data_IF_723051125455
#
_entry.id   IF_723051125455
#
_cell.length_a   1.000
_cell.length_b   1.000
_cell.length_c   1.000
_cell.angle_alpha   90.00
_cell.angle_beta   90.00
_cell.angle_gamma   90.00
#
_symmetry.space_group_name_H-M   'P 1'
#
loop_
_entity.id
_entity.type
_entity.pdbx_description
1 polymer ?
#
# COMPACT_ATOMS: atom_id res chain seq x y z
N UNK A 1 25.25 -1.18 14.50
CA UNK A 1 25.05 -2.19 14.22
C UNK A 1 23.24 -2.11 14.00
N UNK A 2 22.39 -1.68 15.24
CA UNK A 2 21.18 -1.69 15.31
C UNK A 2 21.09 0.02 14.36
N UNK A 3 21.49 0.56 14.78
CA UNK A 3 21.46 2.21 13.90
C UNK A 3 21.94 1.87 12.64
N UNK A 4 22.36 1.11 11.86
CA UNK A 4 22.56 0.92 10.60
C UNK A 4 21.38 0.47 9.89
N UNK A 5 20.57 -1.10 11.01
CA UNK A 5 20.03 -1.52 10.27
C UNK A 5 18.31 -0.74 10.02
N UNK A 6 18.19 0.47 11.03
CA UNK A 6 17.42 1.58 10.81
C UNK A 6 17.51 2.54 10.12
N UNK A 7 18.77 2.76 9.94
CA UNK A 7 19.12 3.42 8.56
C UNK A 7 18.89 3.17 7.51
N UNK A 8 18.63 1.83 6.64
CA UNK A 8 18.55 1.16 6.07
C UNK A 8 17.23 0.58 5.86
N UNK A 9 16.68 0.46 7.12
CA UNK A 9 14.89 0.44 6.37
C UNK A 9 14.26 1.83 6.38
N UNK A 10 14.63 3.06 6.92
CA UNK A 10 14.11 4.02 6.58
C UNK A 10 14.70 4.32 5.32
N UNK A 11 15.80 4.45 5.14
CA UNK A 11 15.94 4.16 3.25
C UNK A 11 15.25 3.54 2.80
N UNK A 12 15.08 2.20 2.60
CA UNK A 12 14.08 1.44 1.76
C UNK A 12 12.57 1.75 1.76
N UNK A 13 12.29 2.45 2.76
CA UNK A 13 10.66 2.87 2.90
C UNK A 13 10.56 4.17 2.33
N UNK A 14 11.65 4.99 2.30
CA UNK A 14 11.60 6.26 1.48
C UNK A 14 11.57 5.80 0.32
N UNK A 15 12.30 5.06 -0.64
CA UNK A 15 13.19 4.47 -1.82
C UNK A 15 11.47 4.11 -2.18
N UNK A 16 10.69 3.37 -1.46
CA UNK A 16 9.70 2.42 -2.01
C UNK A 16 8.10 3.76 -2.47
N UNK A 17 8.49 4.65 -1.22
CA UNK A 17 7.35 5.39 -1.06
C UNK A 17 6.78 5.84 -2.11
N UNK A 18 5.44 6.38 -2.60
CA UNK A 18 5.31 7.06 -3.81
C UNK A 18 5.10 8.88 -3.44
N UNK A 19 6.26 9.28 -3.90
CA UNK A 19 5.85 11.01 -3.64
C UNK A 19 5.28 11.69 -4.66
N UNK A 20 4.62 10.75 -5.80
CA UNK A 20 4.10 11.79 -7.36
C UNK A 20 2.41 12.52 -6.79
N UNK A 21 2.49 12.63 -5.74
CA UNK A 21 1.48 13.50 -4.88
C UNK A 21 1.33 14.96 -5.04
N UNK A 22 1.41 15.38 -6.40
CA UNK A 22 1.43 16.84 -6.50
C UNK A 22 1.32 17.21 -7.87
N UNK A 23 0.41 17.00 -8.40
CA UNK A 23 -0.31 17.41 -9.59
C UNK A 23 -2.15 16.98 -9.44
N UNK A 24 -2.45 17.90 -8.51
CA UNK A 24 -3.96 18.57 -8.79
C UNK A 24 -4.48 18.74 -10.43
N UNK A 25 -5.04 17.77 -10.80
CA UNK A 25 -5.35 17.93 -12.23
C UNK A 25 -5.84 19.35 -12.99
N UNK A 26 -5.96 19.52 -14.05
CA UNK A 26 -6.74 20.90 -14.67
C UNK A 26 -8.06 20.98 -13.92
N UNK A 27 -9.06 19.81 -13.88
CA UNK A 27 -10.37 19.64 -12.91
C UNK A 27 -10.47 20.38 -11.76
N UNK A 28 -9.19 20.52 -11.02
CA UNK A 28 -9.55 20.76 -9.60
C UNK A 28 -9.32 22.66 -9.88
N UNK A 29 -9.17 23.02 -10.86
CA UNK A 29 -9.12 24.69 -11.01
C UNK A 29 -10.70 24.83 -11.49
N UNK A 30 -11.45 24.00 -11.54
CA UNK A 30 -13.16 23.82 -11.57
C UNK A 30 -13.94 23.76 -10.20
N UNK A 31 -12.82 22.87 -9.14
CA UNK A 31 -13.89 22.71 -8.24
C UNK A 31 -14.55 23.98 -7.64
N UNK A 32 -14.30 24.86 -7.91
CA UNK A 32 -14.84 26.60 -7.36
C UNK A 32 -16.56 26.84 -8.00
N UNK A 33 -16.12 26.11 -9.29
CA UNK A 33 -17.12 26.53 -10.02
C UNK A 33 -18.43 25.30 -10.11
N UNK A 34 -18.15 24.30 -9.55
CA UNK A 34 -19.36 23.26 -9.28
C UNK A 34 -20.68 23.78 -8.69
N UNK A 35 -21.64 23.85 -9.61
CA UNK A 35 -22.97 24.44 -8.81
C UNK A 35 -23.55 23.32 -8.13
N UNK A 36 -23.24 23.68 -6.79
CA UNK A 36 -23.68 22.46 -5.73
C UNK A 36 -24.78 21.55 -6.22
N UNK A 37 -24.74 20.82 -6.55
CA UNK A 37 -25.93 19.89 -6.20
C UNK A 37 -26.93 19.99 -5.28
N UNK A 38 -28.58 20.92 -5.26
CA UNK A 38 -28.99 20.34 -3.81
C UNK A 38 -30.09 19.87 -4.54
N UNK A 39 -30.81 19.15 -3.95
CA UNK A 39 -31.84 18.08 -4.17
C UNK A 39 -33.18 19.07 -4.70
N UNK A 40 -33.57 20.59 -3.94
CA UNK A 40 -34.37 21.27 -4.02
C UNK A 40 -34.18 21.98 -5.65
N UNK A 41 -33.11 21.50 -6.54
CA UNK A 41 -33.52 22.20 -7.99
C UNK A 41 -32.63 21.27 -8.67
N UNK A 42 -33.27 20.21 -9.36
CA UNK A 42 -32.52 19.10 -10.30
C UNK A 42 -31.28 20.28 -11.49
N UNK A 43 -30.42 19.93 -11.52
CA UNK A 43 -29.68 20.90 -13.16
C UNK A 43 -30.96 21.36 -13.95
N UNK A 44 -31.14 22.59 -13.57
CA UNK A 44 -32.06 23.17 -14.48
C UNK A 44 -31.06 24.15 -15.29
N UNK A 45 -30.49 23.79 -16.44
CA UNK A 45 -29.85 24.89 -17.16
C UNK A 45 -30.78 26.01 -17.15
N UNK A 46 -29.74 27.68 -16.17
CA UNK A 46 -30.88 29.02 -16.19
C UNK A 46 -31.02 29.24 -17.49
N UNK A 47 -31.21 28.96 -18.56
CA UNK A 47 -30.79 29.41 -19.26
C UNK A 47 -32.10 29.08 -21.51
N UNK A 48 -32.65 28.18 -20.60
CA UNK A 48 -33.94 27.99 -21.84
C UNK A 48 -34.05 29.39 -22.27
N UNK A 49 -34.01 30.20 -22.87
CA UNK A 49 -34.39 31.47 -23.60
C UNK A 49 -35.76 31.48 -24.57
N UNK A 50 -36.91 31.53 -24.81
CA UNK A 50 -38.09 31.42 -25.67
C UNK A 50 -37.75 31.84 -26.16
N UNK A 51 -36.90 32.22 -27.79
CA UNK A 51 -37.25 32.82 -28.82
C UNK A 51 -38.05 32.73 -30.00
N UNK A 52 -38.97 33.47 -30.07
CA UNK A 52 -39.91 32.98 -31.40
C UNK A 52 -40.64 31.93 -31.09
N UNK A 53 -41.14 31.57 -29.92
CA UNK A 53 -41.43 30.04 -29.62
C UNK A 53 -40.73 28.81 -29.33
N UNK A 54 -39.18 28.69 -29.67
CA UNK A 54 -38.66 27.73 -29.59
C UNK A 54 -37.92 28.02 -28.37
N UNK A 55 -37.66 26.96 -27.86
CA UNK A 55 -36.35 26.85 -26.66
C UNK A 55 -34.86 26.80 -27.03
N UNK A 56 -34.53 27.93 -26.96
CA UNK A 56 -33.01 27.90 -27.35
C UNK A 56 -32.21 28.14 -26.47
N UNK A 57 -30.79 27.01 -26.28
CA UNK A 57 -29.72 27.02 -25.36
C UNK A 57 -28.82 28.35 -25.35
N UNK A 58 -28.83 29.27 -24.45
CA UNK A 58 -28.20 30.57 -24.84
C UNK A 58 -26.35 30.09 -24.94
N UNK A 59 -25.76 30.14 -25.84
CA UNK A 59 -24.35 30.06 -25.68
C UNK A 59 -23.71 30.58 -24.36
N UNK A 60 -22.67 29.79 -23.99
CA UNK A 60 -22.23 30.80 -22.48
C UNK A 60 -20.77 31.16 -22.46
N UNK A 61 -20.68 32.38 -21.98
CA UNK A 61 -18.91 32.97 -22.32
C UNK A 61 -18.09 32.36 -21.42
N UNK A 62 -16.78 31.91 -22.18
CA UNK A 62 -16.30 30.77 -21.61
C UNK A 62 -15.94 31.05 -20.20
N UNK A 63 -15.48 30.42 -19.37
CA UNK A 63 -15.44 30.09 -17.78
C UNK A 63 -13.57 30.89 -17.60
N UNK A 64 -13.52 31.81 -17.36
CA UNK A 64 -12.41 32.35 -16.65
C UNK A 64 -11.27 31.48 -15.98
N UNK A 65 -10.69 30.92 -16.07
CA UNK A 65 -10.19 29.97 -15.19
C UNK A 65 -8.77 29.70 -14.85
N UNK A 66 -7.98 30.73 -14.39
CA UNK A 66 -6.39 30.80 -13.92
C UNK A 66 -5.65 29.10 -14.07
N UNK A 67 -4.68 29.49 -14.84
CA UNK A 67 -3.58 27.86 -15.13
C UNK A 67 -3.17 27.46 -13.72
N UNK A 68 -3.23 26.80 -13.01
CA UNK A 68 -3.15 25.87 -11.94
C UNK A 68 -1.63 25.45 -11.73
N UNK A 69 -1.43 25.72 -13.41
CA UNK A 69 0.37 25.39 -13.50
C UNK A 69 1.41 26.45 -12.25
N UNK A 70 2.32 25.90 -11.65
CA UNK A 70 2.92 26.59 -11.28
C UNK A 70 4.09 27.42 -11.39
N UNK A 71 4.04 26.61 -12.92
CA UNK A 71 5.45 26.94 -14.08
C UNK A 71 5.19 27.15 -15.57
N UNK A 72 5.66 27.87 -16.11
CA UNK A 72 5.27 27.57 -17.67
C UNK A 72 6.36 26.36 -18.52
N UNK A 73 7.44 26.43 -17.39
CA UNK A 73 8.38 24.86 -17.84
C UNK A 73 7.36 23.83 -18.19
N UNK A 74 7.81 23.04 -18.62
CA UNK A 74 6.89 21.16 -18.70
C UNK A 74 7.83 20.87 -17.12
N UNK A 75 7.18 20.13 -16.18
CA UNK A 75 7.20 19.25 -15.43
C UNK A 75 7.96 18.63 -15.93
N UNK A 76 9.13 18.34 -15.46
CA UNK A 76 10.28 17.74 -15.28
C UNK A 76 9.92 16.00 -15.08
N UNK A 77 10.14 15.09 -16.30
CA UNK A 77 9.80 13.52 -15.97
C UNK A 77 9.89 12.49 -15.16
N UNK A 78 10.73 13.20 -13.95
CA UNK A 78 11.10 12.35 -12.87
C UNK A 78 11.26 13.82 -11.66
N UNK A 79 10.62 13.36 -10.70
CA UNK A 79 10.94 14.06 -9.45
C UNK A 79 12.47 13.98 -8.73
N UNK A 80 12.86 14.95 -8.26
CA UNK A 80 13.90 15.10 -7.47
C UNK A 80 14.40 14.28 -6.55
N UNK A 81 13.32 13.65 -6.06
CA UNK A 81 13.39 13.14 -4.33
C UNK A 81 13.62 11.56 -4.87
N UNK A 82 12.48 11.52 -6.26
CA UNK A 82 12.68 9.99 -7.18
C UNK A 82 13.60 9.64 -7.40
N UNK A 83 14.44 10.96 -8.37
CA UNK A 83 15.75 10.43 -8.98
C UNK A 83 17.05 10.29 -8.01
N UNK A 84 17.16 10.47 -7.04
CA UNK A 84 17.78 10.63 -5.57
C UNK A 84 17.96 8.80 -5.18
N UNK A 85 16.54 8.62 -4.89
CA UNK A 85 16.11 7.18 -4.70
C UNK A 85 16.25 6.26 -5.70
N UNK A 86 16.26 6.82 -7.21
CA UNK A 86 16.61 6.00 -7.93
C UNK A 86 17.82 4.34 -7.18
N UNK A 87 18.66 5.18 -7.36
CA UNK A 87 19.57 4.18 -6.50
C UNK A 87 18.95 2.81 -5.96
N UNK A 88 18.68 3.37 -4.91
CA UNK A 88 17.32 2.48 -3.94
C UNK A 88 17.23 1.15 -4.64
N UNK A 89 16.13 2.10 -5.51
CA UNK A 89 15.21 1.18 -6.07
C UNK A 89 15.65 0.29 -7.12
N UNK A 90 17.10 0.47 -7.53
CA UNK A 90 17.34 -0.54 -8.42
C UNK A 90 18.36 -1.82 -7.79
N UNK A 91 19.25 -0.96 -6.44
CA UNK A 91 19.30 -2.23 -5.51
C UNK A 91 18.41 -3.39 -5.21
N UNK A 92 17.52 -2.38 -4.55
CA UNK A 92 16.26 -3.46 -3.90
C UNK A 92 15.76 -4.55 -5.35
N UNK A 93 16.09 -3.75 -6.68
CA UNK A 93 15.33 -4.48 -7.56
C UNK A 93 16.34 -5.72 -8.67
N UNK A 94 17.41 -5.27 -7.55
CA UNK A 94 18.58 -6.72 -8.02
C UNK A 94 18.81 -7.43 -6.91
N UNK A 95 17.94 -7.72 -5.86
CA UNK A 95 18.11 -8.71 -5.08
C UNK A 95 17.13 -9.67 -5.32
N UNK A 96 17.73 -11.24 -4.75
CA UNK A 96 16.94 -12.07 -4.76
C UNK A 96 15.22 -12.21 -4.64
N UNK A 97 14.50 -13.09 -5.24
CA UNK A 97 12.91 -12.93 -5.24
C UNK A 97 12.52 -13.19 -3.73
N UNK A 98 13.18 -13.70 -2.96
CA UNK A 98 12.44 -13.56 -1.39
C UNK A 98 12.86 -12.46 -1.33
N UNK A 99 14.19 -11.90 -0.89
CA UNK A 99 14.63 -10.53 -0.26
C UNK A 99 14.13 -9.18 -0.83
N UNK A 100 14.15 -9.04 -2.18
CA UNK A 100 12.93 -8.20 -2.74
C UNK A 100 11.30 -8.10 -2.25
N UNK A 101 10.91 -9.42 -2.65
CA UNK A 101 9.98 -9.50 -1.54
C UNK A 101 9.71 -8.65 -0.73
N UNK A 102 10.76 -9.81 0.27
CA UNK A 102 10.87 -8.73 1.76
C UNK A 102 10.75 -7.52 1.88
N UNK A 103 11.17 -6.59 1.41
CA UNK A 103 11.47 -5.54 1.00
C UNK A 103 9.75 -4.55 0.97
N UNK A 104 9.36 -5.19 -0.50
CA UNK A 104 8.28 -4.85 -1.07
C UNK A 104 7.15 -5.11 -0.03
N UNK A 105 7.01 -6.08 0.30
CA UNK A 105 5.94 -6.58 1.26
C UNK A 105 6.24 -5.65 2.54
N UNK A 106 6.88 -5.74 3.15
CA UNK A 106 7.41 -4.78 5.04
C UNK A 106 7.56 -3.38 4.77
N UNK A 107 8.06 -2.70 3.52
CA UNK A 107 8.61 -1.71 3.28
C UNK A 107 7.65 -0.62 2.37
N UNK A 108 7.83 -1.38 1.04
CA UNK A 108 7.13 -0.36 0.26
C UNK A 108 5.75 -0.88 0.60
N UNK A 109 4.55 -1.42 1.05
CA UNK A 109 3.32 -1.80 1.57
C UNK A 109 2.57 -2.16 0.44
N UNK A 110 3.15 -2.99 -0.51
CA UNK A 110 2.73 -4.03 -1.85
C UNK A 110 2.18 -5.43 -1.29
N UNK A 111 1.11 -5.18 -0.73
CA UNK A 111 0.33 -6.81 -0.06
C UNK A 111 -0.09 -7.24 -1.23
N UNK A 112 0.79 -7.85 -2.02
CA UNK A 112 0.25 -9.04 -3.09
C UNK A 112 0.81 -10.07 -2.27
N UNK A 113 -0.15 -11.10 -2.97
CA UNK A 113 -0.09 -12.36 -2.42
C UNK A 113 1.34 -13.04 -3.07
N UNK A 114 1.64 -12.54 -4.27
CA UNK A 114 2.79 -13.13 -5.07
C UNK A 114 4.17 -13.00 -3.60
N UNK A 115 4.25 -12.03 -2.97
CA UNK A 115 5.38 -11.43 -2.01
C UNK A 115 5.25 -12.74 -0.80
N UNK A 116 4.00 -12.27 -0.61
CA UNK A 116 3.93 -13.29 0.81
C UNK A 116 4.42 -14.57 0.37
N UNK A 117 3.82 -15.51 -0.65
CA UNK A 117 3.93 -16.63 -1.29
C UNK A 117 5.64 -17.17 -0.84
N UNK A 118 6.60 -15.99 -1.96
CA UNK A 118 7.92 -16.26 -1.76
C UNK A 118 8.77 -16.15 -0.40
N UNK A 119 7.93 -15.40 0.27
CA UNK A 119 8.91 -14.83 1.56
C UNK A 119 8.78 -16.25 2.41
N UNK A 120 7.27 -16.79 2.38
CA UNK A 120 6.39 -17.73 3.56
C UNK A 120 7.58 -18.96 2.44
N UNK A 121 7.49 -19.52 1.76
CA UNK A 121 8.27 -20.64 1.02
C UNK A 121 9.98 -20.44 1.62
N UNK A 122 11.01 -19.36 1.41
CA UNK A 122 12.27 -19.00 1.71
C UNK A 122 11.91 -19.19 3.00
N UNK A 123 11.52 -18.74 4.16
CA UNK A 123 11.26 -18.66 5.80
C UNK A 123 11.29 -20.28 6.14
N UNK A 124 10.16 -20.94 5.44
CA UNK A 124 9.75 -22.27 5.34
C UNK A 124 11.00 -23.19 5.14
N UNK A 125 11.29 -23.01 3.89
CA UNK A 125 12.79 -23.79 3.74
C UNK A 125 14.51 -23.69 4.46
N UNK A 126 14.60 -22.92 5.39
CA UNK A 126 15.27 -22.30 6.19
C UNK A 126 15.08 -22.73 7.55
N UNK A 127 13.67 -22.60 8.14
CA UNK A 127 13.31 -23.61 9.07
C UNK A 127 13.56 -25.36 8.72
N UNK A 128 12.91 -25.64 7.38
CA UNK A 128 13.54 -27.48 7.10
C UNK A 128 14.54 -27.13 7.75
N UNK A 129 15.70 -26.91 7.22
CA UNK A 129 17.29 -26.78 7.23
C UNK A 129 17.32 -26.81 9.04
N UNK A 130 16.68 -26.33 9.51
CA UNK A 130 16.80 -26.10 11.08
C UNK A 130 16.31 -27.48 12.00
N UNK A 131 15.28 -28.01 11.03
CA UNK A 131 14.76 -28.97 12.08
C UNK A 131 15.03 -30.06 11.54
N UNK A 132 16.21 -30.33 10.02
CA UNK A 132 16.79 -31.44 10.44
C UNK A 132 17.23 -32.67 10.93
N UNK A 133 17.39 -33.24 11.14
CA UNK A 133 17.89 -34.39 11.91
C UNK A 133 17.08 -34.83 13.37
N UNK A 134 16.07 -33.96 13.90
CA UNK A 134 15.06 -33.90 14.70
C UNK A 134 13.89 -34.72 14.02
N UNK A 135 13.46 -35.56 14.86
CA UNK A 135 12.20 -36.55 14.67
C UNK A 135 10.61 -35.28 15.44
N UNK A 136 10.19 -34.74 13.81
CA UNK A 136 8.89 -33.60 14.31
C UNK A 136 8.29 -34.27 13.37
N UNK A 137 6.45 -34.75 13.85
CA UNK A 137 5.39 -35.48 13.77
C UNK A 137 5.28 -34.68 12.63
N UNK A 138 4.29 -35.05 11.12
CA UNK A 138 4.15 -34.32 10.58
C UNK A 138 2.57 -32.88 10.65
N UNK A 139 2.30 -33.15 12.15
CA UNK A 139 1.06 -32.40 12.38
C UNK A 139 1.83 -31.04 12.97
N UNK A 140 3.11 -31.33 13.83
CA UNK A 140 3.78 -30.30 13.79
C UNK A 140 4.26 -29.75 13.07
N UNK A 141 4.39 -29.89 11.76
CA UNK A 141 5.33 -29.85 10.48
C UNK A 141 4.16 -28.60 9.87
N UNK A 142 2.97 -29.24 10.14
CA UNK A 142 1.88 -28.64 9.34
C UNK A 142 1.44 -27.00 10.38
N UNK A 143 1.72 -27.18 11.91
CA UNK A 143 1.87 -25.76 12.53
C UNK A 143 2.45 -25.02 12.63
N UNK A 144 3.44 -25.11 12.12
CA UNK A 144 5.00 -24.27 12.05
C UNK A 144 5.08 -23.65 10.47
N UNK A 145 3.91 -24.81 9.93
CA UNK A 145 3.62 -24.06 8.56
C UNK A 145 2.81 -22.68 8.61
N UNK A 146 1.93 -22.73 9.99
CA UNK A 146 1.08 -21.98 10.09
C UNK A 146 1.68 -20.68 10.50
N UNK A 147 2.29 -21.21 11.61
CA UNK A 147 2.61 -20.16 12.16
C UNK A 147 4.12 -19.01 11.74
N UNK A 148 4.96 -19.78 10.51
CA UNK A 148 5.37 -19.21 9.59
C UNK A 148 4.65 -17.97 8.49
N UNK A 149 3.73 -18.37 8.07
CA UNK A 149 2.16 -17.70 7.13
C UNK A 149 2.02 -16.39 8.41
N UNK A 150 1.59 -16.66 9.80
CA UNK A 150 1.13 -15.78 10.67
C UNK A 150 2.33 -14.93 11.16
N UNK A 151 3.66 -15.29 10.96
CA UNK A 151 5.06 -14.59 11.64
C UNK A 151 5.15 -13.27 10.24
N UNK A 152 5.02 -14.02 8.93
CA UNK A 152 5.31 -12.45 7.68
C UNK A 152 4.01 -11.75 7.90
N UNK A 153 2.66 -11.84 8.13
CA UNK A 153 1.61 -11.52 7.98
C UNK A 153 1.60 -10.07 9.35
N UNK A 154 1.80 -11.05 10.29
CA UNK A 154 2.46 -9.97 11.57
C UNK A 154 2.83 -9.16 11.58
N UNK A 155 4.27 -9.20 10.69
CA UNK A 155 5.22 -7.85 10.75
C UNK A 155 4.79 -6.80 9.92
N UNK A 156 3.49 -7.34 9.10
CA UNK A 156 3.03 -6.13 8.12
C UNK A 156 1.93 -5.54 8.30
N UNK A 157 1.20 -6.30 9.21
CA UNK A 157 -0.37 -5.79 9.40
C UNK A 157 -0.11 -5.36 11.29
N UNK A 158 0.33 -5.66 11.51
CA UNK A 158 0.55 -5.52 13.39
C UNK A 158 1.62 -4.63 13.45
N UNK A 159 2.51 -3.63 13.10
CA UNK A 159 3.26 -2.67 13.57
C UNK A 159 2.68 -1.72 14.93
N UNK A 160 1.10 -1.73 14.90
CA UNK A 160 0.71 -1.17 16.10
C UNK A 160 -0.19 -2.03 16.95
N UNK A 161 -0.41 -3.40 16.42
CA UNK A 161 -1.30 -4.25 17.44
C UNK A 161 -0.44 -5.43 17.38
N UNK A 162 -1.39 -6.11 18.55
CA UNK A 162 -1.12 -7.26 19.13
C UNK A 162 -2.13 -8.29 18.70
N UNK A 163 -2.16 -9.52 17.94
CA UNK A 163 -3.10 -10.46 17.68
C UNK A 163 -3.83 -10.75 18.73
N UNK A 164 -4.82 -11.08 19.17
CA UNK A 164 -5.22 -11.54 20.24
C UNK A 164 -5.06 -12.97 20.18
N UNK A 165 -4.31 -13.42 21.55
CA UNK A 165 -3.51 -14.62 21.43
C UNK A 165 -5.13 -15.83 21.83
N UNK A 166 -5.72 -15.69 21.62
CA UNK A 166 -7.22 -16.59 20.93
C UNK A 166 -7.19 -16.66 19.34
N UNK A 167 -7.00 -15.64 18.47
CA UNK A 167 -6.98 -15.34 17.26
C UNK A 167 -5.58 -16.43 17.02
N UNK A 168 -4.81 -16.11 17.34
CA UNK A 168 -3.50 -16.94 17.26
C UNK A 168 -3.63 -18.67 17.01
N UNK A 169 -4.49 -18.61 18.51
CA UNK A 169 -4.23 -20.15 19.01
C UNK A 169 -5.64 -20.74 17.84
N UNK A 170 -6.24 -20.11 17.74
CA UNK A 170 -7.70 -20.59 16.24
C UNK A 170 -7.12 -20.91 14.66
N UNK A 171 -6.19 -19.78 14.85
CA UNK A 171 -5.30 -19.83 13.59
C UNK A 171 -4.23 -21.03 13.42
N UNK A 172 -3.80 -21.28 14.31
CA UNK A 172 -2.73 -22.78 14.65
C UNK A 172 -3.49 -24.20 14.94
N UNK A 173 -5.06 -24.20 15.08
CA UNK A 173 -5.63 -24.86 15.64
C UNK A 173 -5.29 -25.95 16.93
N UNK A 174 -5.44 -24.90 17.77
CA UNK A 174 -5.21 -24.78 19.37
C UNK A 174 -5.75 -24.32 20.48
N UNK A 175 -6.10 -24.65 21.11
CA UNK A 175 -7.14 -24.28 21.84
C UNK A 175 -6.19 -23.21 22.80
N UNK A 176 -7.22 -22.05 23.23
CA UNK A 176 -6.45 -20.90 23.70
C UNK A 176 -6.17 -21.27 25.26
N UNK A 177 -6.43 -21.87 25.72
CA UNK A 177 -6.01 -22.65 26.99
C UNK A 177 -4.72 -23.32 27.24
N UNK A 178 -4.50 -23.97 25.74
CA UNK A 178 -3.42 -24.54 25.82
C UNK A 178 -2.05 -23.36 25.16
N UNK A 179 -2.20 -22.79 24.30
CA UNK A 179 -1.75 -22.04 23.67
C UNK A 179 -1.01 -20.62 25.02
N UNK A 180 -2.02 -20.47 26.03
CA UNK A 180 -1.95 -19.67 27.33
C UNK A 180 -0.61 -20.37 28.02
N UNK A 181 -0.62 -21.62 28.53
CA UNK A 181 -0.17 -22.43 29.08
C UNK A 181 1.21 -23.08 28.87
N UNK A 182 1.39 -22.92 27.13
CA UNK A 182 2.55 -23.27 26.92
C UNK A 182 3.47 -23.22 25.79
N UNK A 183 2.27 -21.74 24.98
CA UNK A 183 2.88 -21.00 24.18
C UNK A 183 3.29 -19.29 24.01
N UNK A 184 2.80 -18.86 25.52
CA UNK A 184 2.68 -17.46 25.93
C UNK A 184 3.97 -16.69 26.30
N UNK A 185 5.13 -17.61 27.02
CA UNK A 185 6.03 -17.03 27.37
C UNK A 185 7.28 -16.99 26.37
#
# INVERSE_FOLDING_TARGET
MEHDLQYLRDMATIAMTDHSSRTKGQLEAFEGFVLGNTTRYPRKKPRDITVNGRKVSRETEAVSCWSTHYSVLPMPPIDRVDYQNCSWRRAIMELDEAEQSWLLYCYGKELKFSHQTAITAYVWSEMQERIKGRRVSKKVKERLRALVWLAVQDYTMNKDGYYYQSELAELVGVTAKNWNNNYKN
#
